data_IF_029630869454
#
_entry.id   IF_029630869454
#
_cell.length_a   1.000
_cell.length_b   1.000
_cell.length_c   1.000
_cell.angle_alpha   90.00
_cell.angle_beta   90.00
_cell.angle_gamma   90.00
#
_symmetry.space_group_name_H-M   'P 1'
#
loop_
_entity.id
_entity.type
_entity.pdbx_description
1 polymer ?
#
# COMPACT_ATOMS: atom_id res chain seq x y z
N UNK A 1 -41.90 10.83 22.81
CA UNK A 1 -40.82 11.25 21.81
C UNK A 1 -39.30 10.64 22.38
N UNK A 2 -39.10 9.95 22.36
CA UNK A 2 -37.44 9.26 23.13
C UNK A 2 -36.57 8.96 21.95
N UNK A 3 -37.00 8.33 20.95
CA UNK A 3 -36.34 7.44 20.07
C UNK A 3 -35.41 8.58 18.84
N UNK A 4 -35.45 9.68 19.05
CA UNK A 4 -34.80 10.35 17.83
C UNK A 4 -33.52 11.01 18.70
N UNK A 5 -33.30 10.81 19.95
CA UNK A 5 -31.59 10.81 20.83
C UNK A 5 -30.69 10.33 20.48
N UNK A 6 -30.83 8.65 20.03
CA UNK A 6 -29.97 7.46 20.15
C UNK A 6 -29.36 7.69 19.46
N UNK A 7 -30.15 7.97 18.24
CA UNK A 7 -29.04 7.81 16.35
C UNK A 7 -28.35 9.15 16.09
N UNK A 8 -28.33 10.55 17.20
CA UNK A 8 -27.24 11.38 17.02
C UNK A 8 -25.67 11.10 17.58
N UNK A 9 -25.96 9.74 18.05
CA UNK A 9 -24.42 9.14 19.03
C UNK A 9 -24.50 7.84 18.32
N UNK A 10 -24.69 7.60 17.12
CA UNK A 10 -23.99 6.64 16.62
C UNK A 10 -22.24 6.62 16.25
N UNK A 11 -21.31 6.08 16.88
CA UNK A 11 -20.02 6.44 15.85
C UNK A 11 -20.05 6.51 14.70
N UNK A 12 -19.84 7.54 13.98
CA UNK A 12 -19.31 7.37 12.95
C UNK A 12 -17.84 6.34 12.58
N UNK A 13 -18.29 5.05 11.58
CA UNK A 13 -16.86 4.23 11.85
C UNK A 13 -15.31 5.05 11.43
N UNK A 14 -14.64 5.07 12.07
CA UNK A 14 -13.28 5.97 11.74
C UNK A 14 -13.02 5.68 10.11
N UNK A 15 -13.46 6.57 9.58
CA UNK A 15 -13.21 6.82 8.09
C UNK A 15 -11.77 6.99 7.79
N UNK A 16 -10.86 6.28 7.01
CA UNK A 16 -9.12 6.69 6.22
C UNK A 16 -9.49 7.77 5.67
N UNK A 17 -8.49 8.97 5.94
CA UNK A 17 -8.37 10.15 5.20
C UNK A 17 -8.11 9.57 3.31
N UNK A 18 -8.39 10.96 2.69
CA UNK A 18 -8.71 10.34 1.39
C UNK A 18 -7.22 10.21 1.03
N UNK A 19 -6.69 9.91 -0.29
CA UNK A 19 -5.59 9.75 -1.00
C UNK A 19 -5.34 11.21 -1.34
N UNK A 20 -4.22 11.92 -0.93
CA UNK A 20 -3.77 12.60 -1.36
C UNK A 20 -2.30 13.02 -1.99
N UNK A 21 -1.49 11.80 -2.22
CA UNK A 21 -0.07 12.17 -2.63
C UNK A 21 0.54 10.30 -2.81
N UNK A 22 1.41 10.39 -3.80
CA UNK A 22 2.14 9.18 -4.41
C UNK A 22 3.10 9.23 -4.26
N UNK A 23 4.11 7.97 -4.30
CA UNK A 23 5.39 7.58 -4.61
C UNK A 23 5.58 6.31 -5.03
N UNK A 24 6.72 5.90 -5.55
CA UNK A 24 6.94 4.59 -6.61
C UNK A 24 8.27 4.43 -7.42
N UNK A 25 8.48 3.42 -7.24
CA UNK A 25 9.93 3.03 -8.14
C UNK A 25 9.35 1.80 -9.56
N UNK A 26 10.46 1.70 -10.16
CA UNK A 26 10.72 0.42 -11.04
C UNK A 26 11.23 -1.16 -9.90
N UNK A 27 10.82 -2.03 -10.15
CA UNK A 27 11.35 -3.33 -9.42
C UNK A 27 11.81 -3.96 -10.06
N UNK A 28 12.83 -4.77 -9.74
CA UNK A 28 13.04 -6.57 -10.41
C UNK A 28 11.81 -7.00 -10.02
N UNK A 29 11.26 -8.33 -10.84
CA UNK A 29 10.11 -8.71 -10.78
C UNK A 29 10.08 -9.50 -9.13
N UNK A 30 10.86 -10.22 -8.90
CA UNK A 30 11.34 -10.63 -7.51
C UNK A 30 11.69 -10.25 -6.35
N UNK A 31 11.63 -8.74 -6.33
CA UNK A 31 12.46 -7.90 -5.61
C UNK A 31 10.75 -7.32 -4.48
N UNK A 32 9.47 -7.06 -5.70
CA UNK A 32 8.28 -6.81 -5.23
C UNK A 32 7.72 -7.79 -3.78
N UNK A 33 7.85 -8.92 -3.68
CA UNK A 33 7.33 -9.75 -2.55
C UNK A 33 7.96 -9.69 -1.49
N UNK A 34 9.42 -9.14 -1.24
CA UNK A 34 10.47 -9.40 -0.27
C UNK A 34 10.22 -7.35 0.15
N UNK A 35 10.14 -6.35 -0.40
CA UNK A 35 9.56 -5.31 -0.25
C UNK A 35 8.48 -4.88 -0.15
N UNK A 36 7.34 -5.48 -0.10
CA UNK A 36 6.43 -5.84 0.35
C UNK A 36 5.96 -6.73 1.73
N UNK A 37 6.72 -7.41 2.01
CA UNK A 37 6.79 -8.19 3.18
C UNK A 37 7.55 -7.60 3.71
N UNK A 38 8.35 -6.65 3.95
CA UNK A 38 9.14 -5.58 4.78
C UNK A 38 8.34 -4.57 5.17
N UNK A 39 7.75 -3.56 4.20
CA UNK A 39 6.49 -2.87 4.43
C UNK A 39 5.87 -3.25 5.21
N UNK A 40 4.91 -4.50 5.32
CA UNK A 40 3.92 -5.27 5.90
C UNK A 40 4.29 -5.29 7.27
N UNK A 41 5.62 -5.35 7.79
CA UNK A 41 6.15 -5.90 8.88
C UNK A 41 6.89 -4.50 9.24
N UNK A 42 6.89 -3.50 8.55
CA UNK A 42 7.10 -2.09 9.01
C UNK A 42 6.03 -1.66 10.77
N UNK A 43 6.68 -1.51 12.16
CA UNK A 43 6.20 -1.37 13.26
C UNK A 43 5.18 -0.02 13.13
N UNK A 44 4.93 0.99 12.16
CA UNK A 44 3.92 2.15 11.79
C UNK A 44 3.26 1.37 11.42
N UNK A 45 3.26 0.71 10.53
CA UNK A 45 2.21 0.05 10.05
C UNK A 45 1.25 -1.21 10.39
N UNK A 46 -0.03 -1.10 10.58
CA UNK A 46 -0.78 -1.98 10.72
C UNK A 46 -1.46 -2.52 9.36
N UNK A 47 -0.82 -3.27 8.58
CA UNK A 47 -0.99 -3.84 7.59
C UNK A 47 -1.51 -4.94 7.43
N UNK A 48 -2.20 -5.97 6.64
CA UNK A 48 -2.71 -7.30 6.67
C UNK A 48 -1.65 -7.88 5.67
N UNK A 49 -1.18 -8.68 6.18
CA UNK A 49 0.34 -9.46 6.12
C UNK A 49 0.01 -10.26 4.72
N UNK A 50 -1.09 -11.08 5.11
CA UNK A 50 -1.41 -11.68 3.58
C UNK A 50 -0.76 -10.76 2.22
N UNK A 51 -1.07 -9.08 1.83
CA UNK A 51 -0.90 -8.19 0.89
C UNK A 51 0.36 -8.95 -0.01
N UNK A 52 1.37 -8.89 0.60
CA UNK A 52 2.39 -9.40 0.02
C UNK A 52 2.32 -10.58 -1.26
N UNK A 53 2.12 -11.67 -0.67
CA UNK A 53 1.39 -12.56 -1.42
C UNK A 53 0.80 -12.70 -2.29
N UNK A 54 -0.45 -12.26 -1.89
CA UNK A 54 -1.40 -11.84 -3.24
C UNK A 54 -1.14 -10.89 -4.14
N UNK A 55 -0.13 -9.62 -4.13
CA UNK A 55 -0.23 -9.02 -4.85
C UNK A 55 1.13 -9.63 -5.94
N UNK A 56 1.86 -10.19 -4.97
CA UNK A 56 3.05 -11.12 -5.95
C UNK A 56 2.63 -12.19 -6.82
N UNK A 57 1.43 -13.16 -6.29
CA UNK A 57 0.65 -13.74 -6.65
C UNK A 57 0.16 -13.43 -8.25
N UNK A 58 -0.38 -12.13 -8.08
CA UNK A 58 -0.92 -11.59 -9.00
C UNK A 58 -0.61 -10.53 -10.13
N UNK A 59 0.81 -10.64 -9.69
CA UNK A 59 1.28 -9.48 -10.56
C UNK A 59 2.15 -10.84 -11.56
N UNK A 60 2.27 -11.29 -11.54
CA UNK A 60 2.55 -12.67 -12.71
C UNK A 60 1.60 -12.85 -14.25
N UNK A 61 0.49 -12.44 -13.94
CA UNK A 61 -0.90 -12.60 -14.46
C UNK A 61 -0.99 -11.04 -15.10
N UNK A 62 -0.19 -10.34 -15.20
CA UNK A 62 -0.35 -8.82 -15.64
C UNK A 62 0.65 -9.00 -16.94
N UNK A 63 -0.41 -8.66 -18.14
CA UNK A 63 0.07 -8.65 -19.42
C UNK A 63 1.15 -7.55 -19.49
N UNK A 64 1.97 -7.46 -20.43
CA UNK A 64 2.68 -6.07 -20.58
C UNK A 64 1.90 -4.82 -21.26
N UNK A 65 2.22 -4.10 -21.03
CA UNK A 65 1.29 -2.69 -21.34
C UNK A 65 -0.11 -2.41 -20.07
N UNK A 66 -0.15 -3.50 -19.34
CA UNK A 66 -1.29 -3.53 -18.49
C UNK A 66 -1.03 -2.80 -16.81
N UNK A 67 -2.01 -2.29 -16.54
CA UNK A 67 -1.66 -1.74 -15.28
C UNK A 67 -3.35 -2.37 -14.46
N UNK A 68 -2.65 -2.84 -13.30
CA UNK A 68 -3.42 -3.62 -12.35
C UNK A 68 -3.67 -2.52 -10.67
N UNK A 69 -4.10 -2.49 -10.31
CA UNK A 69 -4.36 -1.81 -8.63
C UNK A 69 -5.18 -2.34 -8.03
N UNK A 70 -4.61 -3.00 -6.70
CA UNK A 70 -4.86 -2.81 -5.21
C UNK A 70 -5.10 -2.11 -4.43
N UNK A 71 -6.21 -1.98 -3.49
CA UNK A 71 -6.65 -1.31 -2.59
C UNK A 71 -6.15 -1.90 -1.45
N UNK A 72 -5.89 -1.53 -0.22
CA UNK A 72 -5.81 -1.70 0.93
C UNK A 72 -5.89 -1.47 2.03
N UNK A 73 -6.61 -1.45 3.44
CA UNK A 73 -6.99 -0.93 4.39
C UNK A 73 -6.24 -1.61 5.29
N UNK A 74 -5.74 -0.44 6.70
CA UNK A 74 -5.00 -1.06 7.46
C UNK A 74 -4.93 0.27 8.43
N UNK A 75 -4.30 0.65 9.28
CA UNK A 75 -3.51 1.58 10.85
C UNK A 75 -1.99 2.26 10.10
N UNK A 76 -2.03 3.41 10.55
CA UNK A 76 -0.74 4.02 10.07
C UNK A 76 -1.07 4.98 11.70
N UNK A 77 0.90 4.28 12.31
CA UNK A 77 0.30 5.18 13.63
C UNK A 77 -0.76 5.42 14.25
N UNK A 78 -1.30 3.64 14.10
CA UNK A 78 -2.44 3.40 14.96
C UNK A 78 -3.82 4.36 14.75
N UNK A 79 -3.63 5.62 13.40
CA UNK A 79 -4.72 5.92 12.46
C UNK A 79 -4.87 4.79 11.67
N UNK A 80 -6.70 4.74 11.15
CA UNK A 80 -7.04 4.38 10.09
C UNK A 80 -6.57 4.65 8.49
N UNK A 81 -5.95 4.49 7.90
CA UNK A 81 -5.35 4.43 6.16
C UNK A 81 -5.85 3.44 4.87
N UNK A 82 -5.83 4.39 4.19
CA UNK A 82 -5.87 3.31 2.79
C UNK A 82 -4.80 3.52 1.92
N UNK A 83 -4.52 2.03 1.36
CA UNK A 83 -2.94 2.64 0.49
C UNK A 83 -3.64 2.16 -0.83
N UNK A 84 -3.43 2.07 -1.76
CA UNK A 84 -3.81 2.07 -3.65
C UNK A 84 -2.30 1.72 -3.72
N UNK A 85 -1.92 -0.04 -3.97
CA UNK A 85 -1.06 -0.40 -5.07
C UNK A 85 -1.49 -0.32 -6.04
N UNK A 86 -0.39 0.04 -7.42
CA UNK A 86 -0.60 0.12 -8.50
C UNK A 86 1.20 -0.70 -9.19
N UNK A 87 0.66 -1.83 -10.23
CA UNK A 87 1.50 -2.04 -10.78
C UNK A 87 1.66 -1.62 -12.43
N UNK A 88 2.04 -1.00 -13.15
CA UNK A 88 2.03 -1.32 -14.16
C UNK A 88 3.59 -1.81 -15.32
N UNK A 89 2.73 -3.13 -15.68
CA UNK A 89 3.89 -4.08 -16.53
C UNK A 89 4.49 -3.25 -17.63
N UNK A 90 5.56 -2.09 -17.01
CA UNK A 90 6.56 -1.56 -18.53
C UNK A 90 7.31 -2.91 -19.56
N UNK A 91 7.85 -3.61 -18.39
CA UNK A 91 8.86 -4.69 -18.67
C UNK A 91 8.45 -6.31 -18.07
N UNK A 92 8.62 -7.26 -18.77
CA UNK A 92 8.60 -8.45 -18.39
C UNK A 92 8.88 -9.20 -17.09
N UNK A 93 9.88 -8.62 -16.84
CA UNK A 93 10.68 -8.56 -14.99
C UNK A 93 10.63 -7.10 -14.76
N UNK A 94 10.45 -6.57 -14.85
CA UNK A 94 10.61 -4.70 -14.37
C UNK A 94 9.55 -3.87 -14.03
N UNK A 95 8.06 -4.28 -13.55
CA UNK A 95 6.72 -3.88 -13.03
C UNK A 95 7.39 -2.61 -12.43
N UNK A 96 6.64 -1.31 -13.10
CA UNK A 96 6.94 0.07 -11.75
C UNK A 96 5.55 -0.39 -11.20
N UNK A 97 6.04 -0.14 -9.83
CA UNK A 97 4.94 -0.12 -8.72
C UNK A 97 4.78 1.27 -7.88
N UNK A 98 3.78 1.66 -8.45
CA UNK A 98 3.12 3.42 -7.60
C UNK A 98 2.00 3.23 -6.32
N UNK A 99 2.51 3.85 -5.37
CA UNK A 99 2.23 3.54 -4.04
C UNK A 99 0.94 4.57 -3.89
N UNK A 100 -0.25 4.67 -3.31
CA UNK A 100 -1.27 6.23 -3.07
C UNK A 100 -1.51 6.11 -1.56
N UNK A 101 -1.19 6.95 -1.06
CA UNK A 101 -2.10 7.53 0.26
C UNK A 101 -1.87 8.65 0.67
N UNK A 102 -2.09 8.73 1.94
CA UNK A 102 -1.59 10.40 3.24
C UNK A 102 -0.40 10.92 2.76
N UNK A 103 0.11 11.88 2.15
CA UNK A 103 1.27 12.42 2.82
C UNK A 103 2.08 11.41 3.51
N UNK A 104 1.73 11.73 4.94
CA UNK A 104 2.67 10.75 6.28
C UNK A 104 2.68 9.38 5.87
N UNK A 105 2.21 8.70 4.81
CA UNK A 105 1.68 7.43 5.14
C UNK A 105 2.84 7.21 3.26
N UNK A 106 3.18 8.01 2.41
CA UNK A 106 4.08 8.06 1.10
C UNK A 106 4.76 8.35 2.04
N UNK A 107 5.32 9.40 2.70
CA UNK A 107 6.41 9.46 2.79
C UNK A 107 7.36 8.38 4.28
N UNK A 108 6.38 7.59 4.55
CA UNK A 108 7.19 6.19 5.03
C UNK A 108 7.35 5.36 3.99
N UNK A 109 6.76 5.18 3.25
CA UNK A 109 6.62 3.87 2.04
C UNK A 109 7.94 4.20 1.06
N UNK A 110 8.30 5.84 0.97
CA UNK A 110 9.16 6.77 0.51
C UNK A 110 10.85 6.36 0.97
N UNK A 111 10.87 6.42 2.25
CA UNK A 111 11.77 5.96 2.93
C UNK A 111 12.37 4.67 2.88
N UNK A 112 11.19 3.35 2.76
CA UNK A 112 11.50 2.20 3.02
C UNK A 112 11.39 2.15 1.19
N UNK A 113 10.87 2.45 0.41
CA UNK A 113 11.56 1.81 -0.67
C UNK A 113 13.19 2.74 -1.04
N UNK A 114 14.06 3.65 -0.44
CA UNK A 114 14.75 4.50 -0.46
C UNK A 114 15.89 3.07 -0.08
N UNK A 115 15.09 2.75 1.63
CA UNK A 115 16.02 1.82 2.29
C UNK A 115 16.11 0.81 2.16
N UNK A 116 15.28 0.05 0.80
CA UNK A 116 15.52 -1.06 0.31
C UNK A 116 16.52 -0.96 -1.11
N UNK A 117 16.52 -0.11 -1.71
CA UNK A 117 17.06 0.21 -2.98
C UNK A 117 18.68 -0.24 -2.52
N UNK A 118 18.88 1.09 -1.58
CA UNK A 118 20.30 0.86 -0.48
C UNK A 118 20.74 -0.33 -0.23
N UNK A 119 19.99 -1.01 -0.16
CA UNK A 119 20.34 -2.33 0.94
C UNK A 119 20.53 -3.60 -0.47
N UNK A 120 19.88 -3.35 -1.67
CA UNK A 120 21.07 -4.51 -2.59
C UNK A 120 22.05 -4.03 -3.14
N UNK A 121 22.45 -2.75 -2.90
CA UNK A 121 23.60 -2.12 -3.61
C UNK A 121 25.26 -2.63 -2.80
N UNK A 122 24.82 -3.22 -1.46
CA UNK A 122 25.60 -3.92 -0.60
C UNK A 122 25.73 -5.60 -0.81
#
# INVERSE_FOLDING_TARGET
MLKFVADLFKPTDPKAPPITSETGMTFDSIEVAPFLTRLMNNPRFGLPISTAGMVADQLSDIALDQTRRWTIQGAFDGTMTTIDIEAFMDAINAPEITFYGTEAVVAEIDRELIAFDEAQET
#
